data_IF_720503883607
#
_entry.id   IF_720503883607
#
_cell.length_a   1.000
_cell.length_b   1.000
_cell.length_c   1.000
_cell.angle_alpha   90.00
_cell.angle_beta   90.00
_cell.angle_gamma   90.00
#
_symmetry.space_group_name_H-M   'P 1'
#
loop_
_entity.id
_entity.type
_entity.pdbx_description
1 polymer ?
#
# COMPACT_ATOMS: atom_id res chain seq x y z
N UNK A 1 1.32 -4.55 17.17
CA UNK A 1 1.89 -3.85 15.79
C UNK A 1 4.06 -3.09 16.98
N UNK A 2 4.70 -3.72 16.05
CA UNK A 2 5.52 -3.39 16.50
C UNK A 2 5.92 -1.84 15.74
N UNK A 3 4.97 -0.58 16.07
CA UNK A 3 5.39 0.66 15.54
C UNK A 3 6.72 1.46 15.50
N UNK A 4 7.42 0.98 14.48
CA UNK A 4 8.50 1.67 14.07
C UNK A 4 8.81 3.10 14.11
N UNK A 5 7.41 3.91 15.05
CA UNK A 5 7.49 5.15 15.34
C UNK A 5 9.17 5.96 16.05
N UNK A 6 10.02 6.23 15.11
CA UNK A 6 11.32 6.97 15.34
C UNK A 6 10.83 8.29 16.04
N UNK A 7 10.93 8.14 17.07
CA UNK A 7 11.01 9.65 18.04
C UNK A 7 12.72 9.81 17.35
N UNK A 8 12.77 11.07 16.81
CA UNK A 8 13.72 12.04 16.47
C UNK A 8 14.19 13.39 17.27
N UNK A 9 15.03 13.17 18.03
CA UNK A 9 15.32 14.54 18.71
C UNK A 9 15.86 15.53 17.93
N UNK A 10 15.54 17.08 18.23
CA UNK A 10 15.77 17.78 17.60
C UNK A 10 17.21 18.87 17.30
N UNK A 11 18.07 18.01 17.82
CA UNK A 11 19.21 18.21 17.21
C UNK A 11 19.86 17.41 15.86
N UNK A 12 19.22 16.42 15.65
CA UNK A 12 19.16 15.86 14.30
C UNK A 12 18.48 15.55 12.83
N UNK A 13 19.38 15.63 11.30
CA UNK A 13 18.52 15.62 10.59
C UNK A 13 17.27 14.22 10.81
N UNK A 14 16.40 14.39 10.74
CA UNK A 14 15.28 13.31 11.10
C UNK A 14 15.63 12.12 9.66
N UNK A 15 15.58 12.48 8.65
CA UNK A 15 15.54 11.88 7.00
C UNK A 15 16.52 11.10 7.52
N UNK A 16 18.11 12.07 7.63
CA UNK A 16 19.12 11.17 7.96
C UNK A 16 19.25 9.84 8.94
N UNK A 17 18.68 10.03 10.26
CA UNK A 17 17.99 8.66 11.60
C UNK A 17 17.06 8.47 11.36
N UNK A 18 15.92 8.11 9.97
CA UNK A 18 14.82 7.58 9.55
C UNK A 18 15.84 6.60 8.36
N UNK A 19 16.23 7.25 7.65
CA UNK A 19 17.38 6.36 7.08
C UNK A 19 18.23 5.52 7.64
N UNK A 20 18.81 5.84 8.19
CA UNK A 20 19.79 5.01 9.30
C UNK A 20 19.32 3.75 9.96
N UNK A 21 17.91 3.79 10.72
CA UNK A 21 17.37 3.13 11.69
C UNK A 21 16.72 2.15 10.28
N UNK A 22 15.95 2.57 9.56
CA UNK A 22 14.99 2.41 8.91
C UNK A 22 15.68 0.91 8.09
N UNK A 23 16.91 1.19 7.46
CA UNK A 23 17.65 0.80 6.43
C UNK A 23 18.22 -1.00 8.03
N UNK A 24 18.01 -0.84 8.60
CA UNK A 24 18.50 -1.87 9.39
C UNK A 24 17.55 -2.70 9.75
N UNK A 25 16.18 -1.96 9.84
CA UNK A 25 15.01 -2.99 9.43
C UNK A 25 14.79 -3.42 8.23
N UNK A 26 14.89 -2.68 7.29
CA UNK A 26 14.75 -3.29 5.83
C UNK A 26 15.75 -4.33 5.50
N UNK A 27 16.86 -4.76 5.83
CA UNK A 27 18.20 -5.90 6.01
C UNK A 27 17.41 -6.84 6.48
N UNK A 28 16.89 -6.69 7.53
CA UNK A 28 16.35 -8.27 8.43
C UNK A 28 14.98 -8.27 7.76
N UNK A 29 14.36 -7.87 7.83
CA UNK A 29 12.72 -7.92 7.04
C UNK A 29 12.26 -8.34 6.01
N UNK A 30 12.88 -7.31 4.93
CA UNK A 30 12.44 -6.78 3.97
C UNK A 30 13.31 -7.53 2.82
N UNK A 31 12.35 -7.29 1.35
CA UNK A 31 13.35 -7.85 0.49
C UNK A 31 14.07 -6.56 -0.14
N UNK A 32 15.16 -6.38 -0.35
CA UNK A 32 15.74 -5.51 -0.88
C UNK A 32 16.50 -5.68 -2.14
N UNK A 33 16.74 -4.70 -3.04
CA UNK A 33 17.42 -4.91 -4.38
C UNK A 33 19.16 -4.36 -3.96
N UNK A 34 19.14 -3.38 -3.45
CA UNK A 34 20.56 -2.69 -2.22
C UNK A 34 20.13 -2.26 -1.47
N UNK A 35 21.39 -1.71 -1.13
CA UNK A 35 22.08 -0.87 0.07
C UNK A 35 21.76 0.37 0.56
N UNK A 36 20.24 0.46 0.78
CA UNK A 36 19.89 1.64 0.98
C UNK A 36 20.41 2.74 2.15
N UNK A 37 21.58 2.01 2.31
CA UNK A 37 22.64 3.16 3.02
C UNK A 37 23.40 4.01 2.06
N UNK A 38 24.11 3.03 0.71
CA UNK A 38 24.40 4.17 -0.11
C UNK A 38 23.67 4.80 -1.00
N UNK A 39 22.38 4.82 -0.87
CA UNK A 39 21.15 5.50 -2.09
C UNK A 39 20.52 7.03 -1.28
N UNK A 40 20.36 7.55 -2.15
CA UNK A 40 19.36 8.66 -1.46
C UNK A 40 17.77 8.11 -2.18
N UNK A 41 16.96 8.51 -1.26
CA UNK A 41 15.94 8.13 -1.30
C UNK A 41 15.13 9.20 -1.81
N UNK A 42 13.96 8.74 -2.73
CA UNK A 42 13.36 10.03 -3.50
C UNK A 42 12.13 10.56 -2.80
N UNK A 43 11.82 11.79 -2.58
CA UNK A 43 10.76 12.29 -1.62
C UNK A 43 9.70 12.28 -3.07
N UNK A 44 8.65 12.12 -2.51
CA UNK A 44 7.67 12.35 -3.38
C UNK A 44 6.58 13.21 -3.34
N UNK A 45 6.48 14.62 -4.07
CA UNK A 45 5.31 15.37 -3.83
C UNK A 45 4.30 14.81 -4.23
N UNK A 46 3.69 15.74 -3.46
CA UNK A 46 2.16 15.57 -3.74
C UNK A 46 1.62 15.91 -5.35
N UNK A 47 0.87 15.55 -6.37
CA UNK A 47 0.40 15.82 -7.68
C UNK A 47 -0.96 15.32 -8.18
N UNK A 48 -1.32 16.40 -8.92
CA UNK A 48 -2.97 15.27 -8.99
C UNK A 48 -2.79 14.68 -10.32
N UNK A 49 -3.17 12.89 -10.36
CA UNK A 49 -2.71 12.31 -11.45
C UNK A 49 -3.77 12.72 -12.67
N UNK A 50 -3.33 12.40 -13.90
CA UNK A 50 -4.33 12.81 -15.32
C UNK A 50 -5.16 11.63 -14.91
N UNK A 51 -6.04 11.99 -15.38
CA UNK A 51 -7.35 11.25 -15.50
C UNK A 51 -7.42 9.93 -16.45
N UNK A 52 -6.38 10.22 -17.39
CA UNK A 52 -6.34 9.58 -18.53
C UNK A 52 -5.37 8.30 -18.37
N UNK A 53 -4.70 8.14 -16.87
CA UNK A 53 -3.81 7.21 -16.99
C UNK A 53 -5.41 6.24 -16.41
N UNK A 54 -6.09 5.97 -16.02
CA UNK A 54 -7.46 5.65 -14.73
C UNK A 54 -8.49 5.25 -15.43
N UNK A 55 -7.90 4.10 -16.63
CA UNK A 55 -8.65 3.81 -17.27
C UNK A 55 -10.09 2.72 -16.60
N UNK A 56 -10.77 1.98 -17.06
CA UNK A 56 -11.54 1.00 -16.23
C UNK A 56 -11.20 -0.24 -16.05
N UNK A 57 -10.12 -0.46 -16.93
CA UNK A 57 -8.97 -1.16 -16.67
C UNK A 57 -8.39 -1.76 -15.51
N UNK A 58 -7.27 -0.08 -15.55
CA UNK A 58 -6.76 -0.20 -14.41
C UNK A 58 -7.16 0.43 -13.10
N UNK A 59 -8.46 0.90 -13.22
CA UNK A 59 -8.84 1.40 -11.80
C UNK A 59 -9.34 -0.21 -10.71
N UNK A 60 -9.94 -1.06 -11.58
CA UNK A 60 -10.10 -2.04 -11.19
C UNK A 60 -9.17 -2.74 -9.49
N UNK A 61 -8.18 -3.00 -10.20
CA UNK A 61 -7.51 -3.74 -9.32
C UNK A 61 -7.38 -2.47 -8.19
N UNK A 62 -7.34 -0.80 -8.33
CA UNK A 62 -7.06 -0.04 -7.12
C UNK A 62 -8.21 -0.06 -6.31
N UNK A 63 -9.11 -0.40 -6.62
CA UNK A 63 -10.91 -0.75 -5.96
C UNK A 63 -10.94 -1.43 -5.23
N UNK A 64 -10.28 -2.91 -6.12
CA UNK A 64 -10.02 -4.26 -5.18
C UNK A 64 -9.91 -4.16 -3.85
N UNK A 65 -8.35 -3.64 -4.23
CA UNK A 65 -7.51 -3.61 -2.99
C UNK A 65 -7.30 -2.59 -2.17
N UNK A 66 -8.04 -1.35 -2.09
CA UNK A 66 -8.53 -0.18 -1.29
C UNK A 66 -9.34 -1.04 -0.59
N UNK A 67 -10.67 -2.07 -1.02
CA UNK A 67 -11.15 -2.47 0.25
C UNK A 67 -11.27 -3.89 0.68
N UNK A 68 -10.31 -3.82 0.31
CA UNK A 68 -9.50 -5.55 0.89
C UNK A 68 -8.65 -4.74 1.91
N UNK A 69 -7.51 -3.76 1.70
CA UNK A 69 -6.82 -3.41 2.83
C UNK A 69 -7.60 -2.63 3.63
N UNK A 70 -8.59 -1.92 3.17
CA UNK A 70 -9.66 -1.31 4.09
C UNK A 70 -10.18 -2.14 5.22
N UNK A 71 -10.97 -3.45 4.66
CA UNK A 71 -11.45 -4.49 5.52
C UNK A 71 -10.34 -4.95 5.96
N UNK A 72 -9.24 -5.03 6.30
CA UNK A 72 -8.38 -6.05 6.79
C UNK A 72 -7.89 -5.13 7.98
N UNK A 73 -7.49 -3.63 8.02
CA UNK A 73 -7.15 -2.74 8.51
C UNK A 73 -8.26 -2.56 9.65
N UNK A 74 -9.47 -2.88 9.66
CA UNK A 74 -10.56 -2.82 10.41
C UNK A 74 -10.83 -3.73 11.29
N UNK A 75 -9.84 -5.43 10.50
CA UNK A 75 -10.89 -6.91 11.02
C UNK A 75 -11.89 -6.91 10.30
N UNK A 76 -12.84 -6.38 9.99
CA UNK A 76 -14.48 -6.07 9.83
C UNK A 76 -14.42 -7.35 8.39
N UNK A 77 -14.69 -8.02 7.92
CA UNK A 77 -14.90 -9.06 6.91
C UNK A 77 -16.28 -8.80 6.24
N UNK A 78 -17.18 -8.09 7.27
CA UNK A 78 -18.51 -7.59 6.84
C UNK A 78 -18.11 -6.49 5.60
N UNK A 79 -17.37 -5.93 5.16
CA UNK A 79 -17.24 -4.76 4.02
C UNK A 79 -16.39 -5.42 2.94
N UNK A 80 -16.25 -6.51 2.98
CA UNK A 80 -16.05 -7.65 2.04
C UNK A 80 -16.84 -9.07 1.71
N UNK A 81 -17.83 -9.23 2.23
CA UNK A 81 -18.61 -10.04 2.15
C UNK A 81 -19.31 -10.44 1.00
N UNK A 82 -19.54 -9.48 0.66
CA UNK A 82 -20.25 -9.05 -0.77
C UNK A 82 -19.76 -10.06 -1.99
N UNK A 83 -18.12 -10.03 -1.84
CA UNK A 83 -17.23 -10.83 -2.60
C UNK A 83 -16.35 -11.94 -2.56
N UNK A 84 -16.17 -12.38 -1.05
CA UNK A 84 -15.21 -12.53 -0.50
C UNK A 84 -15.67 -13.24 0.82
N UNK A 85 -15.16 -15.28 1.21
CA UNK A 85 -15.97 -15.23 2.26
C UNK A 85 -14.68 -15.56 2.96
N UNK A 86 -14.64 -15.82 4.66
CA UNK A 86 -13.67 -15.39 5.49
C UNK A 86 -12.52 -16.76 5.32
N UNK A 87 -12.98 -17.62 4.91
CA UNK A 87 -12.57 -18.98 4.15
C UNK A 87 -11.13 -18.55 3.14
N UNK A 88 -11.67 -17.50 2.90
CA UNK A 88 -10.96 -17.74 1.37
C UNK A 88 -9.26 -16.82 1.42
N UNK A 89 -8.49 -17.64 0.17
CA UNK A 89 -7.22 -16.99 0.27
C UNK A 89 -6.64 -15.70 0.61
N UNK A 90 -7.34 -14.36 -0.51
CA UNK A 90 -7.44 -13.50 -0.28
C UNK A 90 -7.61 -12.41 1.22
N UNK A 91 -8.75 -13.13 1.73
CA UNK A 91 -9.07 -12.81 3.31
C UNK A 91 -8.24 -12.87 4.13
N UNK A 92 -7.62 -14.35 4.36
CA UNK A 92 -6.31 -15.11 5.17
C UNK A 92 -5.33 -13.79 4.54
N UNK A 93 -4.77 -14.22 3.60
CA UNK A 93 -3.58 -13.09 3.57
C UNK A 93 -3.59 -11.94 3.93
N UNK A 94 -4.50 -11.28 3.41
CA UNK A 94 -4.44 -9.55 3.59
C UNK A 94 -4.80 -9.86 5.86
N UNK A 95 -5.10 -10.04 5.85
CA UNK A 95 -5.47 -10.28 7.56
C UNK A 95 -3.87 -10.91 8.10
N UNK A 96 -3.37 -11.60 7.73
CA UNK A 96 -1.38 -12.43 8.09
C UNK A 96 -0.70 -11.08 8.14
N UNK A 97 -1.07 -10.13 6.63
CA UNK A 97 0.68 -9.51 6.53
C UNK A 97 -0.56 -8.11 6.85
N UNK A 98 -1.36 -8.02 7.39
CA UNK A 98 -1.64 -6.95 8.72
C UNK A 98 -0.94 -7.24 9.79
N UNK A 99 -1.26 -7.88 10.30
CA UNK A 99 -0.57 -8.54 11.71
C UNK A 99 0.77 -8.62 12.06
N UNK A 100 1.38 -8.66 10.51
CA UNK A 100 2.76 -9.23 10.48
C UNK A 100 3.66 -7.52 10.12
N UNK A 101 3.21 -6.61 9.75
CA UNK A 101 3.53 -5.13 9.44
C UNK A 101 3.65 -5.42 8.18
N UNK A 102 3.31 -5.86 6.99
CA UNK A 102 3.59 -6.25 5.67
C UNK A 102 2.75 -5.68 4.91
N UNK A 103 1.40 -5.56 5.29
CA UNK A 103 0.26 -5.45 4.11
C UNK A 103 0.77 -4.07 3.16
N UNK A 104 1.33 -3.09 2.93
CA UNK A 104 1.76 -2.15 2.40
C UNK A 104 2.88 -2.90 1.03
N UNK A 105 3.73 -3.86 1.34
CA UNK A 105 4.73 -4.31 0.83
C UNK A 105 3.07 -6.10 -0.35
N UNK A 106 2.66 -6.42 0.71
CA UNK A 106 1.60 -7.14 -0.02
C UNK A 106 1.03 -6.41 -1.16
N UNK A 107 -0.02 -5.93 -0.78
CA UNK A 107 -0.81 -4.64 -1.60
C UNK A 107 -0.31 -4.26 -3.04
N UNK A 108 1.03 -3.24 -2.28
CA UNK A 108 1.71 -3.04 -3.78
C UNK A 108 2.11 -4.03 -4.88
N UNK A 109 2.89 -5.08 -3.95
CA UNK A 109 3.33 -6.14 -5.01
C UNK A 109 1.98 -6.50 -5.75
N UNK A 110 0.93 -6.82 -4.91
CA UNK A 110 -0.24 -7.57 -5.73
C UNK A 110 -0.74 -6.40 -6.92
N UNK A 111 -1.05 -5.38 -6.75
CA UNK A 111 -1.14 -4.30 -7.49
C UNK A 111 -0.25 -4.36 -8.73
N UNK A 112 0.36 -4.24 -8.36
CA UNK A 112 1.71 -4.54 -9.16
C UNK A 112 0.93 -5.43 -10.46
N UNK A 113 0.95 -6.26 -10.02
CA UNK A 113 1.20 -7.45 -10.75
C UNK A 113 -0.96 -7.55 -11.60
N UNK A 114 -1.76 -6.82 -10.79
CA UNK A 114 -2.78 -6.79 -11.37
C UNK A 114 -2.54 -5.76 -12.34
N UNK A 115 -1.95 -5.03 -12.10
CA UNK A 115 -2.11 -3.38 -13.25
C UNK A 115 -1.47 -4.52 -14.23
N UNK A 116 -0.12 -4.72 -14.50
CA UNK A 116 0.61 -5.89 -15.63
C UNK A 116 -0.71 -6.37 -16.63
N UNK A 117 -1.20 -7.50 -15.72
CA UNK A 117 -2.25 -8.22 -16.31
C UNK A 117 -3.59 -7.63 -16.72
N UNK A 118 -3.48 -6.25 -16.81
CA UNK A 118 -4.74 -5.49 -17.36
C UNK A 118 -4.59 -5.05 -18.89
N UNK A 119 -3.04 -5.86 -19.35
CA UNK A 119 -2.63 -5.12 -20.75
C UNK A 119 -2.51 -4.01 -21.32
N UNK A 120 -2.86 -3.11 -20.67
CA UNK A 120 -2.80 -1.74 -20.55
C UNK A 120 -1.35 -1.18 -20.11
N UNK A 121 -1.00 -1.55 -19.35
CA UNK A 121 0.68 -0.87 -18.48
C UNK A 121 1.86 -2.09 -18.79
N UNK A 122 2.90 -1.97 -19.45
CA UNK A 122 3.57 -2.57 -19.71
C UNK A 122 4.71 -2.05 -18.03
N UNK A 123 5.75 -3.22 -17.75
CA UNK A 123 6.32 -3.37 -16.46
C UNK A 123 7.50 -1.32 -16.52
N UNK A 124 7.93 -0.94 -17.62
CA UNK A 124 8.70 0.01 -17.85
C UNK A 124 7.70 1.17 -17.25
N UNK A 125 6.27 1.54 -16.90
CA UNK A 125 5.60 2.32 -16.62
C UNK A 125 5.18 2.11 -14.84
N UNK A 126 5.46 0.92 -14.77
CA UNK A 126 5.52 0.83 -12.88
C UNK A 126 6.66 0.35 -12.08
N UNK A 127 6.85 1.49 -10.73
CA UNK A 127 7.89 1.27 -10.21
C UNK A 127 7.58 1.10 -8.70
N UNK A 128 8.05 -0.23 -8.31
CA UNK A 128 7.91 -0.72 -6.68
C UNK A 128 8.56 0.58 -6.19
N UNK A 129 8.14 0.47 -5.04
CA UNK A 129 8.87 1.98 -3.77
C UNK A 129 8.32 1.12 -2.89
N UNK A 130 9.78 0.67 -2.21
CA UNK A 130 10.03 0.61 -0.49
C UNK A 130 10.94 1.87 -0.30
N UNK A 131 10.09 2.36 1.44
CA UNK A 131 10.69 3.23 1.84
C UNK A 131 10.02 3.66 3.20
N UNK A 132 9.72 4.73 3.40
CA UNK A 132 9.36 5.27 4.78
C UNK A 132 8.20 6.53 4.60
N UNK A 133 7.43 6.63 5.19
CA UNK A 133 6.28 7.96 6.07
C UNK A 133 6.72 8.51 6.49
N UNK A 134 6.91 10.37 6.22
CA UNK A 134 6.88 11.19 7.18
C UNK A 134 5.54 11.73 7.89
N UNK A 135 4.93 11.53 8.34
CA UNK A 135 3.69 12.66 8.85
C UNK A 135 4.13 13.51 10.33
N UNK A 136 3.91 14.66 9.33
CA UNK A 136 3.95 15.56 9.74
C UNK A 136 2.50 16.01 10.87
N UNK A 137 2.55 16.19 12.35
CA UNK A 137 1.51 16.40 13.16
C UNK A 137 0.98 17.61 13.23
N UNK A 138 -0.50 18.05 12.63
CA UNK A 138 -1.20 19.20 12.57
C UNK A 138 -0.59 19.97 14.61
N UNK A 139 -0.60 21.55 14.54
CA UNK A 139 0.00 22.42 15.97
C UNK A 139 -0.80 21.88 16.46
N UNK A 140 -2.39 21.19 16.39
CA UNK A 140 -3.27 21.25 17.73
C UNK A 140 -3.66 19.46 17.56
N UNK A 141 -3.05 18.94 17.24
CA UNK A 141 -2.49 17.18 17.12
C UNK A 141 -1.79 17.03 18.72
N UNK A 142 -2.22 15.80 19.58
CA UNK A 142 -1.64 15.70 20.99
C UNK A 142 -0.90 15.02 20.75
N UNK A 143 -0.30 14.18 20.10
CA UNK A 143 0.75 13.15 19.59
C UNK A 143 2.24 14.03 19.18
N UNK A 144 1.75 15.78 18.89
CA UNK A 144 2.97 16.80 18.64
C UNK A 144 4.27 16.94 18.97
N UNK A 145 3.66 16.71 20.57
CA UNK A 145 4.56 16.82 21.37
C UNK A 145 5.31 15.85 22.22
N UNK A 146 4.44 14.70 21.58
CA UNK A 146 5.85 13.44 22.19
C UNK A 146 6.37 13.01 20.79
N UNK A 147 6.13 13.29 19.16
CA UNK A 147 7.16 13.29 18.14
C UNK A 147 7.14 14.91 17.48
N UNK A 148 8.51 15.32 18.20
CA UNK A 148 8.60 16.59 17.95
C UNK A 148 8.79 16.84 16.57
N UNK A 149 9.32 16.07 15.88
CA UNK A 149 10.05 15.76 14.56
C UNK A 149 8.63 15.35 13.16
N UNK A 150 7.70 14.79 13.60
CA UNK A 150 6.44 13.86 13.06
C UNK A 150 6.62 12.13 13.31
N UNK A 151 6.10 11.75 12.73
CA UNK A 151 6.13 10.00 13.21
C UNK A 151 6.77 9.89 11.90
N UNK A 152 7.66 8.82 11.44
CA UNK A 152 8.34 7.73 10.66
C UNK A 152 8.35 6.46 10.75
N UNK A 153 7.82 5.67 9.37
CA UNK A 153 7.43 4.28 9.57
C UNK A 153 7.71 3.99 8.41
N UNK A 154 7.73 2.22 8.25
CA UNK A 154 7.75 1.75 7.04
C UNK A 154 6.70 1.95 6.38
N UNK A 155 7.39 2.09 4.94
CA UNK A 155 6.10 1.88 4.12
C UNK A 155 6.96 1.89 2.16
N UNK A 156 5.46 0.99 1.65
CA UNK A 156 5.91 0.65 0.33
C UNK A 156 4.59 1.38 -0.98
N UNK A 157 4.73 1.26 -1.79
CA UNK A 157 3.72 2.08 -2.84
C UNK A 157 4.38 1.69 -3.70
N UNK A 158 3.64 2.63 -4.88
CA UNK A 158 3.64 2.10 -6.45
C UNK A 158 3.87 3.00 -7.32
N UNK A 159 4.83 3.24 -8.07
CA UNK A 159 4.60 4.48 -8.82
C UNK A 159 3.71 4.11 -9.92
N UNK A 160 3.02 4.70 -10.71
CA UNK A 160 2.32 4.48 -12.18
C UNK A 160 2.64 5.82 -13.17
N UNK A 161 3.93 5.50 -13.93
CA UNK A 161 4.12 6.72 -14.39
C UNK A 161 4.37 8.17 -13.71
N UNK A 162 5.47 7.47 -12.71
CA UNK A 162 5.93 8.57 -11.79
C UNK A 162 4.89 9.13 -10.74
N UNK A 163 3.45 9.01 -10.63
CA UNK A 163 1.99 9.27 -9.66
C UNK A 163 2.22 7.81 -8.71
N UNK A 164 2.03 8.17 -7.61
CA UNK A 164 2.19 7.26 -6.70
C UNK A 164 0.38 6.84 -6.69
N UNK A 165 0.51 5.23 -6.05
CA UNK A 165 -0.86 4.66 -5.97
C UNK A 165 -0.60 3.74 -5.09
N UNK A 166 -1.57 4.01 -3.84
CA UNK A 166 -1.67 3.70 -2.39
C UNK A 166 -2.65 3.41 -2.12
N UNK A 167 -3.05 1.63 -1.88
CA UNK A 167 -4.11 1.39 -1.12
C UNK A 167 -3.93 1.05 0.19
N UNK A 168 -2.63 1.32 0.63
CA UNK A 168 -2.47 1.02 2.29
C UNK A 168 -2.59 2.32 3.16
N UNK A 169 -1.86 3.53 2.42
CA UNK A 169 -1.67 4.65 3.38
C UNK A 169 -2.90 4.84 4.33
N UNK A 170 -3.92 4.22 4.24
CA UNK A 170 -4.97 4.20 5.27
C UNK A 170 -4.36 3.62 6.76
N UNK A 171 -3.52 2.75 6.31
CA UNK A 171 -2.76 2.10 7.76
C UNK A 171 -2.29 3.24 8.71
N UNK A 172 -1.56 4.73 8.25
CA UNK A 172 -1.04 5.40 8.40
C UNK A 172 -2.11 6.43 8.75
N UNK A 173 -2.94 6.87 8.16
CA UNK A 173 -4.21 7.66 8.92
C UNK A 173 -4.79 6.80 9.95
N UNK A 174 -5.03 5.70 9.81
CA UNK A 174 -5.56 4.54 11.17
C UNK A 174 -4.79 4.80 12.30
N UNK A 175 -3.47 4.86 12.24
CA UNK A 175 -2.72 4.67 13.32
C UNK A 175 -2.50 6.25 14.30
N UNK A 176 -2.51 6.99 13.28
CA UNK A 176 -3.19 8.39 14.17
C UNK A 176 -4.09 9.25 14.50
N UNK A 177 -5.16 8.80 13.59
CA UNK A 177 -6.01 9.51 13.64
C UNK A 177 -7.51 7.97 13.44
N UNK A 178 -7.58 7.43 14.23
CA UNK A 178 -8.39 6.32 14.63
C UNK A 178 -10.10 6.60 14.61
N UNK A 179 -10.65 7.06 14.41
CA UNK A 179 -12.18 7.81 13.92
C UNK A 179 -12.51 8.07 13.02
N UNK A 180 -11.38 8.52 11.90
CA UNK A 180 -11.89 8.59 10.69
C UNK A 180 -12.07 7.69 9.74
N UNK A 181 -13.16 6.99 9.76
CA UNK A 181 -13.39 5.28 8.91
C UNK A 181 -13.86 5.67 7.46
N UNK A 182 -12.85 6.58 7.10
CA UNK A 182 -13.36 7.16 5.33
C UNK A 182 -12.32 5.77 4.67
N UNK A 183 -13.32 5.05 3.98
CA UNK A 183 -12.28 4.14 2.77
C UNK A 183 -11.78 5.20 1.54
N UNK A 184 -10.74 5.15 1.10
CA UNK A 184 -9.92 6.44 0.06
C UNK A 184 -8.53 5.03 -0.73
N UNK A 185 -7.96 5.42 -1.46
CA UNK A 185 -6.62 5.22 -1.90
C UNK A 185 -5.70 6.88 -2.26
N UNK A 186 -4.67 6.64 -2.43
CA UNK A 186 -3.61 7.62 -3.26
C UNK A 186 -4.04 7.45 -4.65
N UNK A 187 -4.06 8.07 -5.40
CA UNK A 187 -3.56 8.54 -6.74
C UNK A 187 -3.32 9.32 -7.03
N UNK A 188 -1.69 9.81 -6.80
CA UNK A 188 -1.34 10.80 -7.28
C UNK A 188 -0.75 12.04 -6.10
N UNK A 189 -1.71 12.49 -5.47
CA UNK A 189 -2.27 13.20 -4.47
C UNK A 189 -1.97 12.70 -2.82
N UNK A 190 -1.05 12.67 -2.19
CA UNK A 190 -0.85 12.67 -0.73
C UNK A 190 -1.96 13.60 -0.08
N UNK A 191 -2.47 13.21 1.50
CA UNK A 191 -3.22 13.73 2.55
C UNK A 191 -2.46 14.16 3.13
N UNK A 192 -2.70 15.11 4.03
CA UNK A 192 -3.33 15.47 5.37
C UNK A 192 -1.70 15.60 5.99
N UNK A 193 -0.27 16.06 5.78
CA UNK A 193 0.99 16.28 5.57
C UNK A 193 1.81 14.70 5.93
N UNK A 194 1.35 13.68 4.80
CA UNK A 194 2.05 12.83 4.79
C UNK A 194 2.77 12.65 3.63
N UNK A 195 4.51 12.98 3.88
CA UNK A 195 5.67 13.13 2.74
C UNK A 195 5.82 11.55 2.40
N UNK A 196 5.93 11.03 1.45
CA UNK A 196 6.20 9.58 1.07
C UNK A 196 7.55 9.76 0.69
N UNK A 197 8.57 8.68 1.25
CA UNK A 197 10.19 8.43 0.69
C UNK A 197 10.33 7.37 0.42
N UNK A 198 11.14 7.00 -1.00
CA UNK A 198 11.17 6.01 -1.40
C UNK A 198 12.49 5.31 -2.18
N UNK A 199 12.82 3.84 -2.44
CA UNK A 199 13.99 3.29 -3.36
C UNK A 199 13.05 2.70 -3.94
N UNK A 200 13.29 2.35 -5.59
CA UNK A 200 12.87 1.95 -6.96
C UNK A 200 13.42 0.84 -6.29
N UNK A 201 12.40 -0.21 -6.47
CA UNK A 201 13.16 -1.25 -6.33
C UNK A 201 13.18 -2.23 -7.78
N UNK A 202 13.88 -3.38 -8.15
CA UNK A 202 14.05 -3.96 -8.80
C UNK A 202 12.88 -4.70 -9.25
N UNK A 203 12.82 -4.84 -10.42
CA UNK A 203 11.55 -6.09 -11.16
C UNK A 203 11.89 -7.75 -10.79
N UNK A 204 13.17 -7.92 -10.14
CA UNK A 204 13.46 -9.12 -9.77
C UNK A 204 12.86 -8.91 -8.10
N UNK A 205 13.21 -7.93 -6.96
CA UNK A 205 12.75 -7.87 -5.87
C UNK A 205 11.15 -8.30 -6.15
N UNK A 206 9.98 -7.34 -7.11
CA UNK A 206 9.16 -7.57 -6.98
C UNK A 206 8.26 -8.75 -7.49
N UNK A 207 9.48 -9.63 -8.18
CA UNK A 207 9.08 -11.31 -8.23
C UNK A 207 9.09 -11.81 -7.42
N UNK A 208 10.38 -11.62 -6.85
CA UNK A 208 10.80 -12.26 -5.22
C UNK A 208 9.87 -12.59 -3.90
N UNK A 209 8.98 -11.41 -4.01
CA UNK A 209 7.91 -11.24 -3.32
C UNK A 209 6.07 -11.75 -3.64
N UNK A 210 6.25 -11.36 -5.01
CA UNK A 210 5.61 -12.37 -5.52
C UNK A 210 5.37 -14.20 -5.85
N UNK A 211 6.72 -14.79 -5.56
CA UNK A 211 6.89 -16.27 -5.41
C UNK A 211 6.65 -16.29 -3.95
N UNK A 212 7.14 -15.70 -2.73
CA UNK A 212 6.58 -15.91 -1.82
C UNK A 212 5.34 -15.78 -0.89
N UNK A 213 4.74 -15.09 -1.91
CA UNK A 213 3.19 -14.89 -1.38
C UNK A 213 2.10 -15.70 -1.75
N UNK A 214 2.75 -16.65 -3.31
CA UNK A 214 1.87 -17.40 -3.84
C UNK A 214 2.36 -18.62 -3.59
N UNK A 215 3.85 -18.83 -2.66
CA UNK A 215 4.34 -19.93 -1.78
C UNK A 215 3.44 -19.99 -0.75
N UNK A 216 3.50 -19.49 -0.11
CA UNK A 216 2.28 -18.90 1.65
C UNK A 216 1.03 -19.35 1.42
N UNK A 217 0.86 -19.32 0.08
CA UNK A 217 -0.72 -19.74 -0.08
C UNK A 217 -0.95 -20.93 -1.11
N UNK A 218 0.52 -22.05 -1.40
CA UNK A 218 0.23 -22.96 -1.79
C UNK A 218 -0.08 -23.02 -3.50
N UNK A 219 0.41 -21.83 -4.09
CA UNK A 219 -0.13 -21.30 -5.46
C UNK A 219 1.56 -21.13 -6.29
N UNK A 220 1.43 -21.37 -7.41
CA UNK A 220 2.23 -20.67 -8.09
C UNK A 220 2.20 -19.16 -8.30
N UNK A 221 2.85 -18.26 -8.65
CA UNK A 221 2.69 -16.81 -8.93
C UNK A 221 1.40 -16.59 -9.86
N UNK A 222 1.56 -17.11 -11.14
CA UNK A 222 0.68 -17.53 -12.39
C UNK A 222 -1.09 -17.94 -12.06
N UNK A 223 -0.86 -18.89 -11.01
CA UNK A 223 -2.45 -19.39 -9.87
C UNK A 223 -2.51 -17.75 -9.00
N UNK A 224 -1.77 -17.20 -8.41
CA UNK A 224 -1.74 -16.65 -7.04
C UNK A 224 -2.58 -15.23 -8.03
N UNK A 225 -2.00 -14.78 -9.10
CA UNK A 225 -2.58 -13.80 -9.89
C UNK A 225 -4.26 -14.04 -10.12
N UNK A 226 -3.86 -15.03 -11.00
CA UNK A 226 -5.14 -15.58 -11.54
C UNK A 226 -6.43 -15.68 -10.23
N UNK A 227 -6.33 -15.89 -9.40
CA UNK A 227 -6.87 -16.33 -8.05
C UNK A 227 -7.84 -14.64 -7.91
N UNK A 228 -6.54 -13.47 -7.43
CA UNK A 228 -6.83 -12.26 -6.95
C UNK A 228 -7.94 -11.69 -8.61
N UNK A 229 -7.72 -12.01 -9.58
CA UNK A 229 -8.32 -11.37 -10.76
C UNK A 229 -9.41 -11.85 -10.83
N UNK A 230 -9.64 -13.15 -10.48
CA UNK A 230 -11.14 -13.84 -10.39
C UNK A 230 -12.34 -13.16 -9.20
N UNK A 231 -11.59 -12.92 -7.86
CA UNK A 231 -11.83 -12.46 -6.47
C UNK A 231 -12.05 -10.98 -7.00
N UNK A 232 -11.31 -9.79 -7.50
CA UNK A 232 -11.35 -8.78 -8.40
C UNK A 232 -12.74 -8.12 -9.30
N UNK A 233 -12.84 -9.15 -10.26
CA UNK A 233 -13.96 -9.63 -11.28
C UNK A 233 -15.15 -10.16 -10.51
N UNK A 234 -15.11 -10.40 -8.98
CA UNK A 234 -16.30 -11.09 -8.49
C UNK A 234 -16.68 -9.78 -8.03
N UNK A 235 -15.74 -8.71 -7.34
CA UNK A 235 -16.31 -7.70 -6.56
C UNK A 235 -16.38 -6.87 -7.46
N UNK A 236 -16.55 -6.32 -8.66
CA UNK A 236 -16.73 -5.23 -9.50
C UNK A 236 -17.83 -6.12 -10.35
N UNK A 237 -18.41 -6.72 -10.40
CA UNK A 237 -19.97 -7.84 -11.14
C UNK A 237 -20.43 -6.96 -9.71
N UNK A 238 -20.55 -7.05 -8.66
CA UNK A 238 -21.14 -7.20 -7.15
C UNK A 238 -21.44 -5.49 -7.46
N UNK A 239 -20.23 -4.83 -7.57
CA UNK A 239 -20.66 -3.53 -7.62
C UNK A 239 -21.33 -2.71 -8.48
N UNK A 240 -21.52 -3.11 -9.96
CA UNK A 240 -22.49 -2.93 -10.99
C UNK A 240 -23.83 -3.27 -10.49
N UNK A 241 -23.60 -4.36 -10.41
CA UNK A 241 -25.70 -5.34 -9.91
C UNK A 241 -25.96 -4.21 -8.95
N UNK A 242 -24.95 -3.64 -7.63
CA UNK A 242 -25.97 -2.49 -6.85
C UNK A 242 -26.21 -1.19 -7.65
N UNK A 243 -25.14 -0.86 -8.26
CA UNK A 243 -25.45 0.19 -8.87
C UNK A 243 -26.57 0.38 -9.61
N UNK A 244 -26.97 -0.77 -10.46
CA UNK A 244 -28.18 -0.55 -11.36
C UNK A 244 -29.55 -1.25 -10.84
N UNK A 245 -29.11 -1.75 -9.56
CA UNK A 245 -30.86 -2.45 -9.05
C UNK A 245 -31.61 -0.15 -8.18
N UNK A 246 -30.30 0.16 -7.90
CA UNK A 246 -30.37 1.64 -6.84
C UNK A 246 -31.60 2.48 -8.17
N UNK A 247 -31.22 2.27 -9.46
CA UNK A 247 -32.10 3.18 -10.38
C UNK A 247 -33.24 2.66 -10.71
N UNK A 248 -33.64 1.41 -10.20
CA UNK A 248 -34.93 1.03 -10.52
C UNK A 248 -35.62 1.05 -9.02
N UNK A 249 -35.15 1.53 -8.32
CA UNK A 249 -35.81 1.98 -7.08
C UNK A 249 -35.81 3.27 -7.07
#
# INVERSE_FOLDING_TARGET
MNDISLKINNTQNPHNVAIKNISSVFKKEWLTSYDYQKQKPIHYQSQQAPGHLFTSQTIKPILYLTKLTHAALYEDHNLVSSFLKKGDTAWKEVLKYNQNGGLCIYASVLLYYLLLESNEISKNRLSFMQGYYHHEFHDQHILKNMYQNGAFGLHSYILFEDYVIDTTIHQVAFNFYPGEHKEFNFIGETTGGINLYGFKETNRTVYKYAKKFAKNSNMTTEEWIKYHQSKMNEYISTQISLLNNKKDS
#
